data_IF_633116384128
#
_entry.id   IF_633116384128
#
_cell.length_a   1.000
_cell.length_b   1.000
_cell.length_c   1.000
_cell.angle_alpha   90.00
_cell.angle_beta   90.00
_cell.angle_gamma   90.00
#
_symmetry.space_group_name_H-M   'P 1'
#
loop_
_entity.id
_entity.type
_entity.pdbx_description
1 polymer ?
#
# COMPACT_ATOMS: atom_id res chain seq x y z
N UNK A 1 43.42 -6.01 -15.09
CA UNK A 1 42.30 -6.98 -14.73
C UNK A 1 41.99 -5.60 -13.87
N UNK A 2 40.37 -4.67 -14.46
CA UNK A 2 40.32 -4.33 -13.08
C UNK A 2 38.55 -4.54 -12.86
N UNK A 3 38.72 -5.31 -11.69
CA UNK A 3 37.67 -5.67 -10.93
C UNK A 3 36.65 -4.38 -10.61
N UNK A 4 35.54 -4.36 -11.75
CA UNK A 4 34.70 -3.08 -11.49
C UNK A 4 33.61 -3.99 -10.12
N UNK A 5 33.86 -3.97 -9.29
CA UNK A 5 32.49 -4.39 -8.04
C UNK A 5 31.56 -2.70 -8.58
N UNK A 6 30.73 -3.07 -9.56
CA UNK A 6 29.28 -2.52 -9.28
C UNK A 6 28.67 -2.49 -8.00
N UNK A 7 28.98 -1.26 -7.80
CA UNK A 7 28.44 -0.60 -6.09
C UNK A 7 26.75 -0.94 -6.38
N UNK A 8 26.09 -1.83 -6.27
CA UNK A 8 24.53 -2.45 -6.48
C UNK A 8 24.03 -1.32 -5.37
N UNK A 9 22.61 -0.07 -5.75
CA UNK A 9 22.48 0.72 -5.13
C UNK A 9 22.10 -0.13 -3.99
N UNK A 10 22.14 0.13 -2.89
CA UNK A 10 21.00 -0.50 -1.91
C UNK A 10 19.32 -0.06 -1.89
N UNK A 11 18.89 -0.52 -2.39
CA UNK A 11 17.72 -0.64 -2.85
C UNK A 11 16.62 -1.07 -1.76
N UNK A 12 17.19 -1.65 -0.60
CA UNK A 12 16.29 -2.30 0.24
C UNK A 12 16.45 -1.60 1.55
N UNK A 13 17.30 -0.40 1.77
CA UNK A 13 17.20 0.26 2.76
C UNK A 13 16.15 1.65 3.11
N UNK A 14 15.89 2.24 1.59
CA UNK A 14 14.94 2.68 1.54
C UNK A 14 13.56 2.53 0.69
N UNK A 15 13.45 1.15 1.04
CA UNK A 15 11.59 0.67 0.76
C UNK A 15 11.28 0.43 1.73
N UNK A 16 12.05 -0.15 2.92
CA UNK A 16 11.53 -0.25 4.63
C UNK A 16 10.97 0.89 4.87
N UNK A 17 11.65 2.15 5.08
CA UNK A 17 11.42 3.42 5.63
C UNK A 17 10.26 4.02 5.11
N UNK A 18 10.09 3.60 3.18
CA UNK A 18 8.79 3.99 2.99
C UNK A 18 7.48 3.39 3.00
N UNK A 19 7.52 1.77 3.51
CA UNK A 19 6.79 1.30 3.54
C UNK A 19 6.44 1.88 5.04
N UNK A 20 6.83 1.90 6.03
CA UNK A 20 6.92 2.33 7.59
C UNK A 20 5.97 3.55 7.68
N UNK A 21 6.27 4.68 6.57
CA UNK A 21 5.66 6.08 6.70
C UNK A 21 4.70 6.11 5.97
N UNK A 22 4.17 4.92 4.79
CA UNK A 22 2.72 4.76 4.54
C UNK A 22 1.73 3.94 5.70
N UNK A 23 2.19 3.17 6.43
CA UNK A 23 1.46 2.51 7.41
C UNK A 23 1.21 3.89 8.41
N UNK A 24 2.25 4.35 8.75
CA UNK A 24 2.11 5.75 9.46
C UNK A 24 0.86 6.98 9.28
N UNK A 25 0.84 6.78 7.32
CA UNK A 25 -0.03 7.87 7.04
C UNK A 25 -1.20 6.73 7.19
N UNK A 26 -1.57 5.62 6.81
CA UNK A 26 -2.84 4.90 6.74
C UNK A 26 -3.52 5.11 8.35
N UNK A 27 -2.52 4.60 9.33
CA UNK A 27 -3.02 4.66 10.75
C UNK A 27 -3.52 6.65 11.61
N UNK A 28 -2.58 7.17 10.75
CA UNK A 28 -2.87 8.48 11.10
C UNK A 28 -4.04 9.61 10.52
N UNK A 29 -4.38 8.97 9.03
CA UNK A 29 -5.32 9.47 8.14
C UNK A 29 -7.15 9.68 9.11
N UNK A 30 -7.53 10.63 9.04
CA UNK A 30 -8.61 11.09 10.02
C UNK A 30 -10.35 10.79 9.04
N UNK A 31 -9.63 10.84 7.57
CA UNK A 31 -10.84 10.49 6.21
C UNK A 31 -11.32 8.87 5.96
N UNK A 32 -10.08 8.45 6.69
CA UNK A 32 -10.51 6.34 6.79
C UNK A 32 -11.31 6.14 7.29
N UNK A 33 -12.02 5.65 6.92
CA UNK A 33 -12.83 4.48 7.76
C UNK A 33 -12.74 3.14 8.36
N UNK A 34 -12.92 2.59 9.54
CA UNK A 34 -11.78 1.06 9.38
C UNK A 34 -12.00 0.16 8.66
N UNK A 35 -13.17 0.27 7.61
CA UNK A 35 -12.89 -0.87 6.62
C UNK A 35 -12.10 -0.51 5.80
N UNK A 36 -11.89 0.66 4.81
CA UNK A 36 -10.88 1.21 4.02
C UNK A 36 -9.30 1.25 4.84
N UNK A 37 -9.21 1.86 5.65
CA UNK A 37 -8.05 1.34 6.51
C UNK A 37 -7.46 0.04 6.42
N UNK A 38 -7.94 -1.07 7.38
CA UNK A 38 -7.86 -2.38 6.67
C UNK A 38 -7.56 -2.70 6.12
N UNK A 39 -8.15 -2.66 4.76
CA UNK A 39 -7.74 -2.77 3.26
C UNK A 39 -6.63 -2.22 2.90
N UNK A 40 -6.07 -1.16 3.05
CA UNK A 40 -5.16 -0.35 2.58
C UNK A 40 -3.70 -1.01 3.71
N UNK A 41 -4.01 -1.22 4.91
CA UNK A 41 -2.93 -2.26 5.34
C UNK A 41 -2.51 -3.39 5.12
N UNK A 42 -3.58 -4.08 4.70
CA UNK A 42 -3.97 -5.48 3.95
C UNK A 42 -2.68 -5.21 2.66
N UNK A 43 -3.57 -4.27 2.15
CA UNK A 43 -2.38 -3.93 0.23
C UNK A 43 -0.76 -3.48 0.94
N UNK A 44 -0.63 -2.74 1.74
CA UNK A 44 0.39 -2.57 2.28
C UNK A 44 1.86 -3.61 2.85
N UNK A 45 0.87 -4.74 3.47
CA UNK A 45 1.43 -5.65 3.95
C UNK A 45 1.74 -6.48 2.24
N UNK A 46 1.69 -6.26 1.37
CA UNK A 46 1.57 -6.93 -0.41
C UNK A 46 0.79 -8.18 -0.38
N UNK A 47 -0.17 -8.08 0.46
CA UNK A 47 -1.78 -9.01 -0.03
C UNK A 47 -1.99 -8.47 -1.09
N UNK A 48 -2.17 -9.84 -1.84
CA UNK A 48 -3.19 -9.48 -3.32
C UNK A 48 -4.44 -9.63 -3.13
N UNK A 49 -5.58 -9.11 -3.86
CA UNK A 49 -7.04 -9.66 -3.78
C UNK A 49 -7.75 -10.30 -3.61
N UNK A 50 -6.47 -11.57 -4.18
CA UNK A 50 -7.56 -13.15 -3.58
C UNK A 50 -7.10 -13.48 -2.40
N UNK A 51 -6.11 -13.27 -1.96
CA UNK A 51 -5.47 -13.32 -0.41
C UNK A 51 -6.62 -12.84 0.39
N UNK A 52 -6.79 -11.54 0.46
CA UNK A 52 -7.91 -10.50 1.29
C UNK A 52 -9.23 -11.42 0.97
N UNK A 53 -9.60 -11.30 -0.19
CA UNK A 53 -10.83 -12.48 -0.48
C UNK A 53 -10.93 -13.57 0.18
N UNK A 54 -10.32 -14.31 0.56
CA UNK A 54 -10.16 -15.72 0.74
C UNK A 54 -10.36 -15.49 2.32
N UNK A 55 -9.74 -14.64 3.08
CA UNK A 55 -8.96 -14.34 4.54
C UNK A 55 -10.54 -13.52 5.05
N UNK A 56 -11.27 -12.79 4.38
CA UNK A 56 -12.09 -11.99 4.84
C UNK A 56 -13.71 -12.53 4.16
N UNK A 57 -13.91 -13.88 3.85
CA UNK A 57 -15.18 -14.45 2.93
C UNK A 57 -15.73 -13.98 2.58
N UNK A 58 -15.17 -12.62 1.14
CA UNK A 58 -15.46 -11.67 0.49
C UNK A 58 -15.35 -11.99 -0.95
N UNK A 59 -16.38 -11.43 -1.81
CA UNK A 59 -15.56 -11.89 -3.39
C UNK A 59 -14.50 -11.05 -3.85
N UNK A 60 -14.12 -11.76 -4.60
CA UNK A 60 -12.62 -11.01 -5.05
C UNK A 60 -12.76 -9.84 -5.71
N UNK A 61 -13.81 -9.81 -6.87
CA UNK A 61 -14.74 -8.75 -7.48
C UNK A 61 -14.91 -7.54 -6.44
N UNK A 62 -15.15 -7.68 -5.15
CA UNK A 62 -15.88 -6.90 -4.46
C UNK A 62 -14.91 -6.28 -3.66
N UNK A 63 -13.43 -7.05 -3.43
CA UNK A 63 -12.61 -6.56 -3.01
C UNK A 63 -11.60 -5.94 -3.87
N UNK A 64 -11.56 -6.03 -5.46
CA UNK A 64 -10.84 -5.13 -6.32
C UNK A 64 -11.46 -3.81 -6.40
N UNK A 65 -12.81 -4.13 -6.92
CA UNK A 65 -13.62 -2.86 -6.68
C UNK A 65 -13.22 -1.20 -5.81
N UNK A 66 -13.07 -2.09 -4.05
CA UNK A 66 -12.70 -1.35 -3.54
C UNK A 66 -10.96 -0.96 -3.07
N UNK A 67 -10.21 -1.85 -3.63
CA UNK A 67 -8.99 -1.24 -3.87
C UNK A 67 -9.07 0.13 -4.84
N UNK A 68 -9.35 -0.04 -5.50
CA UNK A 68 -9.61 0.65 -6.72
C UNK A 68 -10.19 1.85 -6.45
N UNK A 69 -11.54 2.06 -5.51
CA UNK A 69 -11.88 3.60 -4.87
C UNK A 69 -11.15 3.55 -4.11
N UNK A 70 -10.48 3.01 -3.13
CA UNK A 70 -9.80 3.61 -1.84
C UNK A 70 -8.52 4.27 -2.77
N UNK A 71 -7.81 3.81 -3.62
CA UNK A 71 -6.97 4.73 -4.34
C UNK A 71 -7.23 5.86 -4.99
N UNK A 72 -8.21 5.54 -5.62
CA UNK A 72 -8.93 7.41 -6.11
C UNK A 72 -9.07 7.45 -5.12
N UNK A 73 -9.29 7.53 -3.73
CA UNK A 73 -9.31 8.44 -2.97
C UNK A 73 -8.18 8.99 -2.34
N UNK A 74 -7.81 8.04 -2.40
CA UNK A 74 -5.93 8.81 -1.83
C UNK A 74 -5.72 9.59 -3.06
N UNK A 75 -5.39 8.97 -4.34
CA UNK A 75 -5.26 10.16 -5.36
C UNK A 75 -5.96 11.19 -5.22
N UNK A 76 -7.12 11.04 -5.11
CA UNK A 76 -7.89 12.65 -4.70
C UNK A 76 -7.53 13.57 -3.72
N UNK A 77 -7.83 12.90 -2.77
CA UNK A 77 -7.20 13.48 -1.39
C UNK A 77 -4.98 13.82 -1.38
N UNK A 78 -4.31 13.45 -2.20
CA UNK A 78 -3.06 13.83 -2.36
C UNK A 78 -3.01 15.18 -3.58
N UNK A 79 -4.19 14.91 -4.67
CA UNK A 79 -4.20 15.96 -5.43
C UNK A 79 -4.72 17.33 -5.15
N UNK A 80 -5.29 17.66 -4.04
CA UNK A 80 -5.84 18.59 -3.12
C UNK A 80 -4.10 18.80 -2.00
N UNK A 81 -3.55 18.21 -1.84
CA UNK A 81 -2.31 18.96 -0.91
C UNK A 81 -1.41 19.21 -1.28
N UNK A 82 -1.18 19.13 -2.89
CA UNK A 82 -0.18 19.95 -3.85
C UNK A 82 -0.73 21.01 -4.72
#
# INVERSE_FOLDING_TARGET
TQDILAEQPDYKSTSQSKITEIFDWILSEPCLNSRDRLLLLNIAQDENAVEIAARTDVCVKAVRKNISRVRARIHAAWQEVI
#
